data_IF_958641855394
#
_entry.id   IF_958641855394
#
_cell.length_a   1.000
_cell.length_b   1.000
_cell.length_c   1.000
_cell.angle_alpha   90.00
_cell.angle_beta   90.00
_cell.angle_gamma   90.00
#
_symmetry.space_group_name_H-M   'P 1'
#
loop_
_entity.id
_entity.type
_entity.pdbx_description
1 polymer ?
#
# COMPACT_ATOMS: atom_id res chain seq x y z
N UNK A 1 -8.03 3.39 -24.57
CA UNK A 1 -8.65 2.42 -23.98
C UNK A 1 -6.78 2.69 -23.38
N UNK A 2 -6.86 1.65 -21.72
CA UNK A 2 -6.11 2.03 -21.07
C UNK A 2 -5.14 0.46 -20.77
N UNK A 3 -3.95 0.31 -21.28
CA UNK A 3 -3.40 -0.94 -21.41
C UNK A 3 -2.17 -1.56 -20.23
N UNK A 4 -2.54 -0.66 -19.49
CA UNK A 4 -1.36 -0.74 -18.01
C UNK A 4 -1.84 -1.80 -17.10
N UNK A 5 -2.95 -2.31 -17.22
CA UNK A 5 -3.19 -2.84 -15.93
C UNK A 5 -3.13 -4.33 -15.43
N UNK A 6 -2.96 -4.76 -16.60
CA UNK A 6 -2.31 -6.25 -16.87
C UNK A 6 -1.22 -6.57 -16.57
N UNK A 7 -0.24 -6.06 -16.87
CA UNK A 7 1.14 -5.32 -16.65
C UNK A 7 1.60 -5.23 -15.23
N UNK A 8 0.82 -4.16 -14.84
CA UNK A 8 0.83 -3.32 -13.65
C UNK A 8 0.74 -4.52 -12.49
N UNK A 9 -0.36 -5.55 -12.71
CA UNK A 9 -0.66 -6.49 -11.73
C UNK A 9 0.50 -7.54 -11.85
N UNK A 10 0.78 -7.90 -12.61
CA UNK A 10 1.82 -8.76 -12.61
C UNK A 10 3.29 -8.66 -12.15
N UNK A 11 3.43 -7.32 -12.68
CA UNK A 11 4.55 -6.43 -11.40
C UNK A 11 4.42 -6.69 -9.95
N UNK A 12 3.20 -6.27 -9.61
CA UNK A 12 2.73 -6.20 -8.59
C UNK A 12 2.95 -7.55 -7.36
N UNK A 13 1.88 -9.26 -8.16
CA UNK A 13 2.12 -9.83 -7.82
C UNK A 13 3.32 -10.55 -7.72
N UNK A 14 4.35 -10.15 -8.60
CA UNK A 14 5.72 -10.68 -8.64
C UNK A 14 6.54 -9.92 -7.65
N UNK A 15 6.00 -8.84 -6.91
CA UNK A 15 6.61 -8.04 -5.90
C UNK A 15 5.81 -8.81 -4.46
N UNK A 16 5.05 -9.75 -4.58
CA UNK A 16 4.80 -10.39 -3.36
C UNK A 16 3.31 -9.68 -2.97
N UNK A 17 2.39 -8.33 -3.65
CA UNK A 17 1.39 -8.29 -3.70
C UNK A 17 -0.10 -9.31 -3.60
N UNK A 18 -0.97 -9.32 -2.85
CA UNK A 18 -1.71 -10.09 -3.45
C UNK A 18 -2.91 -9.13 -4.27
N UNK A 19 -3.58 -10.29 -4.87
CA UNK A 19 -4.37 -9.91 -5.93
C UNK A 19 -5.37 -9.17 -5.33
N UNK A 20 -5.68 -8.99 -4.16
CA UNK A 20 -7.17 -8.18 -3.31
C UNK A 20 -6.67 -7.23 -3.21
N UNK A 21 -4.94 -7.00 -3.45
CA UNK A 21 -4.54 -5.24 -2.88
C UNK A 21 -4.85 -4.78 -4.32
N UNK A 22 -4.86 -5.29 -5.90
CA UNK A 22 -4.73 -5.24 -6.96
C UNK A 22 -5.96 -4.87 -7.32
N UNK A 23 -7.48 -4.69 -6.92
CA UNK A 23 -8.66 -4.08 -7.66
C UNK A 23 -8.49 -2.52 -8.24
N UNK A 24 -8.54 -2.77 -9.61
CA UNK A 24 -8.65 -1.53 -10.44
C UNK A 24 -9.69 -1.16 -10.68
N UNK A 25 -10.37 0.40 -10.62
CA UNK A 25 -10.99 1.13 -10.93
C UNK A 25 -10.90 1.68 -12.08
N UNK A 26 -11.20 1.93 -13.41
CA UNK A 26 -11.36 3.06 -14.14
C UNK A 26 -12.23 4.23 -14.65
N UNK A 27 -12.30 5.38 -14.54
CA UNK A 27 -13.56 6.12 -14.79
C UNK A 27 -13.24 5.96 -16.75
N UNK A 28 -14.28 5.90 -16.69
CA UNK A 28 -14.39 5.96 -18.42
C UNK A 28 -14.41 6.59 -19.14
N UNK A 29 -15.20 8.09 -17.87
CA UNK A 29 -15.06 9.32 -18.78
C UNK A 29 -13.77 10.14 -18.86
N UNK A 30 -13.02 9.87 -18.16
CA UNK A 30 -11.21 10.39 -17.75
C UNK A 30 -10.49 9.49 -18.36
N UNK A 31 -10.60 8.37 -18.00
CA UNK A 31 -9.58 7.41 -18.24
C UNK A 31 -8.62 7.07 -16.78
N UNK A 32 -9.00 8.01 -15.98
CA UNK A 32 -8.22 7.71 -14.57
C UNK A 32 -8.13 6.33 -13.89
N UNK A 33 -7.22 5.62 -13.45
CA UNK A 33 -7.56 4.45 -12.53
C UNK A 33 -7.13 4.89 -11.42
N UNK A 34 -7.97 4.01 -10.38
CA UNK A 34 -7.43 4.11 -9.23
C UNK A 34 -7.95 2.58 -8.91
N UNK A 35 -7.28 2.36 -7.18
CA UNK A 35 -7.37 1.39 -7.06
C UNK A 35 -8.45 1.16 -6.08
N UNK A 36 -9.40 -0.07 -5.96
CA UNK A 36 -10.35 0.08 -5.23
C UNK A 36 -10.18 -0.54 -3.28
N UNK A 37 -9.81 0.42 -2.66
CA UNK A 37 -9.64 0.24 -1.43
C UNK A 37 -10.17 -0.38 -0.15
N UNK A 38 -10.19 -0.55 0.34
CA UNK A 38 -11.13 -1.26 1.50
C UNK A 38 -11.82 0.46 2.13
N UNK A 39 -12.37 0.27 3.34
CA UNK A 39 -12.70 1.43 3.86
C UNK A 39 -11.87 2.15 5.08
N UNK A 40 -11.48 1.22 5.66
CA UNK A 40 -10.39 1.51 6.48
C UNK A 40 -8.75 2.06 5.68
N UNK A 41 -8.38 1.46 4.95
CA UNK A 41 -7.44 1.35 4.01
C UNK A 41 -7.48 3.30 3.50
N UNK A 42 -8.93 3.79 3.23
CA UNK A 42 -9.19 5.17 2.70
C UNK A 42 -9.36 6.34 3.88
N UNK A 43 -9.69 5.70 5.08
CA UNK A 43 -9.95 6.32 5.88
C UNK A 43 -8.04 6.84 6.82
N UNK A 44 -7.81 5.92 6.56
CA UNK A 44 -6.15 6.09 7.37
C UNK A 44 -4.87 6.28 6.36
N UNK A 45 -5.51 6.54 4.63
CA UNK A 45 -4.82 7.13 3.82
C UNK A 45 -3.60 8.10 3.83
N UNK A 46 -4.46 9.18 4.85
CA UNK A 46 -3.62 10.21 5.07
C UNK A 46 -2.45 10.02 6.25
N UNK A 47 -2.94 9.26 6.99
CA UNK A 47 -1.62 8.94 8.33
C UNK A 47 -0.78 8.11 7.46
N UNK A 48 -1.36 7.13 6.33
CA UNK A 48 0.01 6.45 5.68
C UNK A 48 1.07 7.17 4.94
N UNK A 49 0.65 8.34 4.47
CA UNK A 49 1.19 9.50 3.47
C UNK A 49 1.87 9.86 4.49
N UNK A 50 1.10 10.77 5.50
CA UNK A 50 2.03 11.43 6.50
C UNK A 50 3.39 10.79 6.88
N UNK A 51 2.80 9.63 7.14
CA UNK A 51 4.59 8.70 8.08
C UNK A 51 5.26 8.42 6.71
N UNK A 52 5.15 7.93 5.70
CA UNK A 52 5.53 8.06 4.65
C UNK A 52 7.03 9.28 4.21
N UNK A 53 5.94 10.16 4.23
CA UNK A 53 6.70 11.72 4.01
C UNK A 53 7.88 12.16 5.45
N UNK A 54 7.19 11.80 6.28
CA UNK A 54 8.32 11.93 7.77
C UNK A 54 9.30 11.45 7.59
N UNK A 55 9.15 9.98 7.38
CA UNK A 55 10.52 9.41 7.64
C UNK A 55 11.48 9.25 5.70
N UNK A 56 11.22 10.37 4.77
CA UNK A 56 11.66 10.66 3.79
C UNK A 56 11.89 9.30 2.86
N UNK A 57 10.78 8.32 2.80
CA UNK A 57 11.54 7.79 1.83
C UNK A 57 10.95 8.01 0.24
N UNK A 58 11.44 8.12 -0.90
CA UNK A 58 11.48 8.85 -2.21
C UNK A 58 11.22 7.59 -2.86
N UNK A 59 11.54 6.67 -2.64
CA UNK A 59 11.04 4.93 -3.16
C UNK A 59 10.24 4.55 -3.54
N UNK A 60 8.63 4.78 -2.12
CA UNK A 60 8.00 4.05 -1.86
C UNK A 60 7.54 3.51 -2.82
N UNK A 61 7.34 3.73 -4.18
CA UNK A 61 6.40 2.79 -5.48
C UNK A 61 7.15 1.77 -5.51
N UNK A 62 8.86 1.71 -5.24
CA UNK A 62 9.18 0.50 -6.20
C UNK A 62 8.97 -0.77 -4.92
N UNK A 63 8.67 -0.36 -3.45
CA UNK A 63 8.58 -1.32 -2.21
C UNK A 63 7.99 -2.54 -3.16
N UNK A 64 8.39 -3.64 -2.64
CA UNK A 64 7.75 -5.23 -2.48
C UNK A 64 6.68 -5.31 -1.12
N UNK A 65 6.30 -6.31 -1.32
CA UNK A 65 5.31 -6.39 0.00
C UNK A 65 5.97 -6.57 1.38
N UNK A 66 7.14 -7.05 1.34
CA UNK A 66 8.52 -7.72 2.75
C UNK A 66 8.21 -6.45 3.31
N UNK A 67 8.93 -5.36 1.96
CA UNK A 67 9.60 -4.07 2.36
C UNK A 67 8.02 -2.88 3.46
N UNK A 68 7.03 -2.68 2.93
CA UNK A 68 5.54 -2.65 2.67
C UNK A 68 5.38 -3.36 4.39
N UNK A 69 5.61 -4.38 5.07
CA UNK A 69 5.10 -5.08 5.72
C UNK A 69 6.59 -4.43 7.08
N UNK A 70 7.45 -4.60 6.44
CA UNK A 70 8.40 -3.91 7.98
C UNK A 70 8.33 -2.42 7.75
N UNK A 71 7.50 -1.68 7.22
CA UNK A 71 7.18 -0.26 7.37
C UNK A 71 5.83 -0.41 7.89
N UNK A 72 4.71 -0.67 8.02
CA UNK A 72 3.53 -0.91 8.87
C UNK A 72 3.99 -1.29 9.94
N UNK A 73 4.65 -2.48 10.57
CA UNK A 73 5.71 -2.37 11.52
C UNK A 73 6.15 -1.46 12.41
N UNK A 74 7.06 -0.99 11.28
CA UNK A 74 7.49 0.20 12.37
C UNK A 74 6.47 1.37 12.38
N UNK A 75 5.80 1.60 11.41
CA UNK A 75 3.91 2.85 12.52
C UNK A 75 3.61 2.30 13.27
N UNK A 76 3.60 1.19 13.98
CA UNK A 76 2.74 0.51 14.86
C UNK A 76 3.40 0.65 16.35
N UNK A 77 4.86 0.83 15.79
CA UNK A 77 5.72 0.55 17.08
C UNK A 77 6.19 1.81 17.86
N UNK A 78 6.12 3.04 16.59
CA UNK A 78 6.31 4.09 16.54
C UNK A 78 4.82 4.76 16.99
N UNK A 79 3.82 4.35 16.25
CA UNK A 79 2.62 5.27 16.85
C UNK A 79 1.15 4.91 17.73
N UNK A 80 1.65 3.37 17.36
CA UNK A 80 0.08 2.61 17.74
C UNK A 80 0.24 2.04 19.26
N UNK A 81 1.12 1.72 19.12
CA UNK A 81 1.84 0.63 20.65
C UNK A 81 2.09 1.51 21.50
N UNK A 82 2.19 1.72 22.79
CA UNK A 82 1.94 2.44 23.93
C UNK A 82 3.98 2.18 24.54
N UNK A 83 4.53 3.34 24.42
CA UNK A 83 5.88 2.75 25.21
C UNK A 83 5.77 2.24 26.77
N UNK A 84 6.31 1.12 26.71
CA UNK A 84 6.66 0.00 28.02
C UNK A 84 5.84 -0.55 27.84
N UNK A 85 5.43 -1.47 26.70
CA UNK A 85 4.60 -2.85 25.99
C UNK A 85 5.50 -3.74 26.69
N UNK A 86 5.04 -4.64 27.27
CA UNK A 86 5.78 -5.70 27.74
C UNK A 86 5.92 -6.79 26.78
N UNK A 87 6.23 -7.55 26.90
CA UNK A 87 7.21 -8.94 25.43
C UNK A 87 5.76 -9.73 26.07
N UNK A 88 5.17 -10.14 26.86
CA UNK A 88 3.85 -10.64 26.90
C UNK A 88 2.46 -9.89 25.65
N UNK A 89 2.59 -8.64 25.36
CA UNK A 89 1.73 -8.04 24.81
C UNK A 89 2.28 -8.04 23.32
N UNK A 90 3.51 -7.83 23.13
CA UNK A 90 4.17 -8.24 21.71
C UNK A 90 4.38 -9.82 21.02
N UNK A 91 4.01 -10.69 21.94
CA UNK A 91 4.09 -11.97 22.04
C UNK A 91 2.22 -12.38 21.58
N UNK A 92 1.15 -11.57 21.68
CA UNK A 92 0.06 -11.63 21.79
C UNK A 92 -0.74 -12.09 20.41
N UNK A 93 -2.13 -12.62 20.41
CA UNK A 93 -3.05 -12.98 19.25
C UNK A 93 -3.15 -11.75 18.69
N UNK A 94 -3.18 -10.51 19.88
CA UNK A 94 -3.68 -8.88 19.88
C UNK A 94 -2.98 -8.20 19.24
N UNK A 95 -1.65 -8.44 19.45
CA UNK A 95 -0.95 -7.87 18.31
C UNK A 95 -0.69 -8.67 17.51
N UNK A 96 -0.60 -9.39 16.86
CA UNK A 96 -0.25 -9.73 15.74
C UNK A 96 -1.77 -9.20 14.72
N UNK A 97 -2.72 -9.58 15.50
CA UNK A 97 -4.24 -9.10 14.80
C UNK A 97 -3.79 -7.65 14.04
N UNK A 98 -3.23 -7.03 15.02
CA UNK A 98 -3.21 -5.14 14.95
C UNK A 98 -2.07 -5.32 13.58
N UNK A 99 -1.16 -5.63 13.58
CA UNK A 99 -0.13 -5.73 12.80
C UNK A 99 -0.04 -6.23 11.27
N UNK A 100 -1.09 -7.21 11.49
CA UNK A 100 -2.11 -8.01 10.38
C UNK A 100 -2.80 -6.73 9.49
N UNK A 101 -3.67 -6.11 10.21
CA UNK A 101 -4.52 -5.19 10.00
C UNK A 101 -3.84 -3.96 9.18
N UNK A 102 -2.89 -3.31 10.07
CA UNK A 102 -1.94 -2.45 9.54
C UNK A 102 -1.50 -2.48 8.19
N UNK A 103 -0.46 -3.81 8.33
CA UNK A 103 0.01 -4.35 6.98
C UNK A 103 -1.08 -3.84 5.47
N UNK A 104 -2.28 -4.62 6.04
CA UNK A 104 -3.26 -4.27 5.01
C UNK A 104 -3.64 -3.39 4.43
N UNK A 105 -3.74 -1.92 5.47
CA UNK A 105 -3.94 -0.32 4.99
C UNK A 105 -2.51 -0.15 4.41
N UNK A 106 -1.60 -0.35 4.78
CA UNK A 106 -0.56 0.28 4.25
C UNK A 106 -0.70 -0.52 2.73
N UNK A 107 -0.44 -2.18 2.54
CA UNK A 107 -0.21 -2.22 1.08
C UNK A 107 -1.07 -1.53 0.37
N UNK A 108 -2.82 -1.39 0.47
CA UNK A 108 -3.52 -0.77 -0.32
C UNK A 108 -3.17 0.04 -1.08
N UNK A 109 -2.43 1.19 0.33
CA UNK A 109 -2.23 2.50 -0.17
C UNK A 109 -1.03 2.78 -0.70
N UNK A 110 -0.66 1.99 -0.78
CA UNK A 110 1.23 1.86 -1.07
C UNK A 110 1.16 0.97 -2.37
N UNK A 111 0.35 -0.07 -2.66
CA UNK A 111 -0.19 0.24 -4.13
C UNK A 111 -0.49 0.85 -5.38
N UNK A 112 -1.55 1.39 -4.45
CA UNK A 112 -2.21 2.84 -4.96
C UNK A 112 -0.95 4.03 -5.51
N UNK A 113 0.33 4.05 -4.67
CA UNK A 113 1.06 4.75 -5.10
C UNK A 113 2.26 3.97 -6.30
N UNK A 114 2.12 2.93 -6.05
CA UNK A 114 3.09 1.76 -7.36
C UNK A 114 2.40 2.15 -8.62
N UNK A 115 1.21 1.98 -8.42
CA UNK A 115 -0.27 2.46 -9.39
C UNK A 115 0.26 3.67 -10.43
N UNK A 116 -0.01 4.46 -9.44
CA UNK A 116 0.07 5.88 -10.06
C UNK A 116 1.72 6.14 -10.52
N UNK A 117 2.84 5.39 -10.15
CA UNK A 117 4.12 5.76 -10.56
C UNK A 117 4.22 5.14 -12.13
N UNK A 118 3.76 3.44 -11.46
CA UNK A 118 3.65 2.78 -12.92
C UNK A 118 3.09 3.71 -14.32
N UNK A 119 1.79 3.93 -13.82
CA UNK A 119 1.22 4.45 -15.34
C UNK A 119 2.19 5.68 -15.29
N UNK A 120 3.07 6.93 -14.41
CA UNK A 120 3.49 7.99 -15.02
C UNK A 120 4.88 7.36 -15.70
N UNK A 121 5.58 6.34 -15.69
CA UNK A 121 6.54 5.98 -16.19
C UNK A 121 5.98 5.11 -17.61
N UNK A 122 4.82 4.92 -17.79
CA UNK A 122 4.36 3.98 -19.20
C UNK A 122 3.53 4.96 -19.55
N UNK A 123 3.11 5.85 -19.82
CA UNK A 123 2.44 6.98 -20.41
C UNK A 123 2.31 6.78 -22.19
N UNK A 124 4.04 6.11 -22.54
CA UNK A 124 3.47 6.05 -23.59
C UNK A 124 3.20 4.81 -24.55
N UNK A 125 2.61 4.12 -23.04
CA UNK A 125 2.20 2.36 -23.68
C UNK A 125 0.42 3.07 -23.41
N UNK A 126 0.19 3.95 -23.07
CA UNK A 126 -1.64 4.22 -22.86
C UNK A 126 -2.00 4.02 -24.02
N UNK A 127 -3.09 2.98 -24.58
CA UNK A 127 -3.74 4.17 -26.24
C UNK A 127 -4.91 4.66 -25.77
N UNK A 128 -4.76 5.43 -26.09
CA UNK A 128 -5.74 6.34 -26.14
C UNK A 128 -7.12 6.89 -27.27
#
# INVERSE_FOLDING_TARGET
MIALIDPFKEEMLGRGFSAHHLGVHVNMLTGEMSLIKSDEARNHAKEVRDYIKEREIDDIATYDHESVMELASDFVGDHIVPEGVDEEYGNSDEYVDLLDWWCEIFSYNIAELAMCHYFETHKHLVDR
#
